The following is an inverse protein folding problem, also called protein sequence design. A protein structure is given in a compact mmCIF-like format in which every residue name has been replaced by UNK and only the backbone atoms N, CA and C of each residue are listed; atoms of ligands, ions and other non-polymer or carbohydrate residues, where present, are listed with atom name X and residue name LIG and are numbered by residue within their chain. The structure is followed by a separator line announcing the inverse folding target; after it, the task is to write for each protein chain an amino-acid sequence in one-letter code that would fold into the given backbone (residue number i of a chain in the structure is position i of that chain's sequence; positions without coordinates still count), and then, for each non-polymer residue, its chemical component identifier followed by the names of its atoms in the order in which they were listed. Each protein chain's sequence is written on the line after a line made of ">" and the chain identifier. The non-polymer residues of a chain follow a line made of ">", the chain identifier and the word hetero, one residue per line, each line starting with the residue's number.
data_IF_423704766438
#
_entry.id   IF_423704766438
#
_cell.length_a   1.000
_cell.length_b   1.000
_cell.length_c   1.000
_cell.angle_alpha   90.00
_cell.angle_beta   90.00
_cell.angle_gamma   90.00
#
_symmetry.space_group_name_H-M   'P 1'
#
loop_
_entity.id
_entity.type
_entity.pdbx_description
1 polymer ?
#
# COMPACT_ATOMS: atom_id res chain seq x y z
N UNK A 1 8.01 -22.23 -15.50
CA UNK A 1 7.01 -21.29 -15.14
C UNK A 1 7.07 -20.24 -15.72
N UNK A 2 6.16 -20.25 -16.68
CA UNK A 2 6.63 -19.24 -18.24
C UNK A 2 5.80 -17.80 -17.43
N UNK A 3 6.35 -16.97 -18.25
CA UNK A 3 6.09 -15.66 -18.05
C UNK A 3 4.47 -15.13 -17.70
N UNK A 4 4.15 -15.80 -18.61
CA UNK A 4 2.65 -16.09 -18.85
C UNK A 4 1.55 -16.45 -17.62
N UNK A 5 2.25 -17.45 -16.81
CA UNK A 5 1.39 -18.29 -16.25
C UNK A 5 1.43 -17.05 -14.63
N UNK A 6 2.48 -16.38 -14.10
CA UNK A 6 1.96 -15.25 -13.37
C UNK A 6 1.39 -14.04 -13.75
N UNK A 7 1.18 -13.98 -14.43
CA UNK A 7 0.54 -12.71 -15.44
C UNK A 7 -0.81 -13.26 -14.85
N UNK A 8 -1.68 -14.13 -15.47
CA UNK A 8 -2.91 -15.10 -15.25
C UNK A 8 -2.83 -15.43 -13.90
N UNK A 9 -1.82 -15.35 -13.30
CA UNK A 9 -2.05 -15.43 -11.35
C UNK A 9 -3.00 -14.16 -10.78
N UNK A 10 -2.33 -13.19 -11.80
CA UNK A 10 -2.25 -12.06 -11.06
C UNK A 10 -3.72 -11.37 -11.45
N UNK A 11 -4.48 -11.39 -12.59
CA UNK A 11 -5.53 -11.22 -13.20
C UNK A 11 -6.48 -12.29 -12.80
N UNK A 12 -6.53 -13.60 -11.96
CA UNK A 12 -7.70 -14.49 -11.93
C UNK A 12 -7.56 -14.57 -10.18
N UNK A 13 -6.36 -13.90 -9.29
CA UNK A 13 -6.79 -13.81 -7.89
C UNK A 13 -7.41 -13.13 -7.62
N UNK A 14 -7.63 -12.23 -8.31
CA UNK A 14 -7.87 -10.69 -8.12
C UNK A 14 -9.41 -10.24 -9.08
N UNK A 15 -10.68 -11.02 -8.71
CA UNK A 15 -11.96 -10.60 -9.39
C UNK A 15 -12.03 -9.20 -10.33
N UNK A 16 -11.90 -9.82 -11.14
CA UNK A 16 -11.86 -8.22 -12.24
C UNK A 16 -13.13 -7.39 -12.59
N UNK A 17 -13.71 -5.97 -11.87
CA UNK A 17 -15.06 -5.88 -12.90
C UNK A 17 -15.53 -5.32 -14.26
N UNK A 18 -16.06 -5.73 -14.90
CA UNK A 18 -15.77 -4.98 -16.82
C UNK A 18 -15.53 -3.21 -16.44
N UNK A 19 -14.45 -2.84 -17.26
CA UNK A 19 -14.60 -1.73 -17.41
C UNK A 19 -13.26 -0.84 -17.38
N UNK A 20 -11.89 -1.71 -16.80
CA UNK A 20 -10.93 -0.91 -16.22
C UNK A 20 -9.67 -0.52 -17.82
N UNK A 21 -8.76 -0.02 -17.78
CA UNK A 21 -7.78 0.19 -18.95
C UNK A 21 -7.16 -1.07 -18.49
N UNK A 22 -6.36 -1.57 -19.09
CA UNK A 22 -5.19 -2.29 -19.65
C UNK A 22 -4.03 -1.81 -19.10
N UNK A 23 -3.17 -2.04 -18.39
CA UNK A 23 -1.99 -1.45 -17.65
C UNK A 23 -1.24 -1.16 -18.99
N UNK A 24 -0.48 -0.40 -18.72
CA UNK A 24 0.62 -0.44 -19.76
C UNK A 24 1.84 -1.84 -19.73
N UNK A 25 2.41 -1.97 -21.21
CA UNK A 25 3.36 -2.67 -20.80
C UNK A 25 4.38 -2.68 -19.61
N UNK A 26 4.34 -1.70 -19.60
CA UNK A 26 5.67 -1.15 -18.45
C UNK A 26 4.98 -1.95 -17.19
N UNK A 27 4.03 -1.26 -16.50
CA UNK A 27 3.32 -1.70 -15.16
C UNK A 27 3.27 -3.23 -14.88
N UNK A 28 2.83 -3.65 -16.25
CA UNK A 28 3.07 -5.31 -16.35
C UNK A 28 4.48 -5.82 -15.87
N UNK A 29 5.37 -5.21 -16.90
CA UNK A 29 6.27 -6.33 -16.46
C UNK A 29 7.33 -5.85 -15.08
N UNK A 30 6.39 -5.00 -14.22
CA UNK A 30 7.04 -4.80 -12.54
C UNK A 30 5.85 -5.57 -11.67
N UNK A 31 5.02 -5.88 -12.06
CA UNK A 31 4.10 -7.11 -11.84
C UNK A 31 4.67 -8.32 -12.00
N UNK A 32 5.63 -8.73 -12.84
CA UNK A 32 5.91 -9.86 -13.23
C UNK A 32 7.29 -9.97 -12.53
N UNK A 33 7.69 -9.08 -11.99
CA UNK A 33 9.19 -8.90 -10.85
C UNK A 33 8.46 -9.08 -9.36
N UNK A 34 6.82 -9.19 -8.93
CA UNK A 34 6.20 -9.54 -7.78
C UNK A 34 6.54 -11.12 -7.14
N UNK A 35 6.33 -11.53 -8.46
CA UNK A 35 6.25 -12.92 -8.48
C UNK A 35 8.09 -13.85 -8.61
N UNK A 36 8.94 -13.20 -8.49
CA UNK A 36 10.45 -13.59 -8.27
C UNK A 36 10.69 -13.81 -6.80
N UNK A 37 10.94 -15.26 -7.04
CA UNK A 37 11.33 -15.64 -5.37
C UNK A 37 11.78 -14.57 -4.22
N UNK A 38 11.45 -14.73 -3.11
CA UNK A 38 12.04 -13.50 -1.79
C UNK A 38 11.29 -12.43 -1.96
N UNK A 39 12.09 -11.27 -1.37
CA UNK A 39 11.92 -9.88 -1.00
C UNK A 39 12.12 -8.60 -1.47
N UNK A 40 13.18 -9.19 -2.52
CA UNK A 40 13.48 -8.15 -3.34
C UNK A 40 13.20 -7.87 -4.53
N UNK A 41 12.31 -8.60 -5.30
CA UNK A 41 11.38 -8.69 -6.14
C UNK A 41 10.03 -7.40 -5.61
N UNK A 42 9.64 -7.92 -5.09
CA UNK A 42 8.08 -6.74 -4.84
C UNK A 42 8.95 -5.86 -4.10
N UNK A 43 9.35 -5.55 -3.80
CA UNK A 43 10.33 -4.22 -3.17
C UNK A 43 10.77 -3.46 -4.33
N UNK A 44 11.53 -4.00 -5.28
CA UNK A 44 12.02 -3.21 -6.61
C UNK A 44 10.79 -2.64 -7.31
N UNK A 45 9.59 -3.62 -7.33
CA UNK A 45 8.59 -3.45 -8.51
C UNK A 45 7.79 -2.50 -7.96
N UNK A 46 7.63 -2.28 -6.38
CA UNK A 46 6.96 -1.02 -5.68
C UNK A 46 7.10 0.07 -6.06
N UNK A 47 8.93 0.38 -5.73
CA UNK A 47 9.61 0.98 -5.80
C UNK A 47 9.57 2.04 -7.06
N UNK A 48 9.86 1.12 -8.18
CA UNK A 48 9.54 1.28 -9.91
C UNK A 48 7.99 1.71 -10.23
N UNK A 49 6.59 1.45 -9.40
CA UNK A 49 5.47 1.38 -9.95
C UNK A 49 5.67 3.36 -8.97
N UNK A 50 6.33 3.45 -8.25
CA UNK A 50 5.95 4.75 -7.57
C UNK A 50 6.54 5.62 -7.96
N UNK A 51 7.55 5.79 -9.07
CA UNK A 51 8.09 5.92 -10.09
C UNK A 51 7.57 6.82 -11.24
N UNK A 52 6.63 5.68 -11.61
CA UNK A 52 5.88 5.90 -12.54
C UNK A 52 4.60 7.11 -12.43
N UNK A 53 4.42 6.59 -11.03
CA UNK A 53 3.66 7.62 -11.04
C UNK A 53 1.89 7.44 -10.87
N UNK A 54 1.19 8.66 -11.04
CA UNK A 54 -0.42 8.42 -11.75
C UNK A 54 -0.77 7.10 -12.41
N UNK A 55 -0.25 6.70 -13.49
CA UNK A 55 -0.50 5.57 -14.18
C UNK A 55 -0.33 4.19 -13.55
N UNK A 56 0.34 4.23 -12.09
CA UNK A 56 0.48 3.35 -11.26
C UNK A 56 -0.27 2.89 -9.75
N UNK A 57 -1.06 4.11 -9.83
CA UNK A 57 -1.48 4.20 -8.78
C UNK A 57 -2.55 3.31 -8.23
N UNK A 58 -3.73 3.27 -9.21
CA UNK A 58 -4.43 2.25 -9.05
C UNK A 58 -3.98 0.97 -8.61
N UNK A 59 -2.81 0.72 -9.04
CA UNK A 59 -2.14 -0.79 -8.90
C UNK A 59 -1.98 -0.67 -7.21
N UNK A 60 -0.96 0.44 -7.05
CA UNK A 60 -0.20 0.66 -5.68
C UNK A 60 -1.36 0.23 -4.79
N UNK A 61 -2.49 1.50 -4.95
CA UNK A 61 -3.94 1.45 -3.71
C UNK A 61 -4.54 -0.16 -4.06
N UNK A 62 -4.48 -0.71 -4.79
CA UNK A 62 -4.68 -2.66 -4.93
C UNK A 62 -4.27 -3.25 -4.22
N UNK A 63 -2.10 -3.51 -4.26
CA UNK A 63 -1.31 -3.78 -3.33
C UNK A 63 -1.52 -3.15 -2.16
N UNK A 64 -1.42 -2.00 -1.47
CA UNK A 64 -1.67 -1.63 -0.42
C UNK A 64 -3.31 -2.20 0.62
N UNK A 65 -3.86 -2.65 -0.23
CA UNK A 65 -5.22 -3.19 0.00
C UNK A 65 -5.31 -4.98 0.48
N UNK A 66 -4.94 -5.69 -0.59
CA UNK A 66 -5.21 -6.68 -0.53
C UNK A 66 -4.16 -7.89 -0.91
N UNK A 67 -2.88 -7.43 -0.97
CA UNK A 67 -1.85 -8.35 -1.11
C UNK A 67 -1.57 -9.14 0.06
N UNK A 68 -1.47 -10.00 0.16
CA UNK A 68 -1.28 -11.19 1.13
C UNK A 68 0.32 -11.12 1.76
N UNK A 69 1.01 -10.77 1.49
CA UNK A 69 2.44 -10.17 1.86
C UNK A 69 1.89 -9.39 2.66
N UNK A 70 2.36 -9.40 3.88
CA UNK A 70 2.57 -8.15 5.03
C UNK A 70 3.49 -7.13 4.84
N UNK A 71 4.31 -7.69 4.40
CA UNK A 71 5.65 -6.68 3.64
C UNK A 71 5.34 -5.93 2.72
N UNK A 72 4.62 -6.36 2.16
CA UNK A 72 4.57 -6.01 0.15
C UNK A 72 3.33 -4.94 0.53
N UNK A 73 2.44 -4.96 1.53
CA UNK A 73 1.78 -4.33 1.78
C UNK A 73 2.00 -2.45 2.54
N UNK A 74 3.05 -3.11 3.46
CA UNK A 74 3.76 -2.07 4.19
C UNK A 74 4.44 -1.03 2.92
N UNK A 75 5.03 -1.48 2.09
CA UNK A 75 5.60 -1.12 1.07
C UNK A 75 4.62 -0.29 0.11
N UNK A 76 3.86 -0.52 -0.42
CA UNK A 76 2.82 -0.01 -1.16
C UNK A 76 2.32 1.21 -0.69
N UNK A 77 2.02 0.80 1.15
CA UNK A 77 1.60 2.27 1.69
C UNK A 77 2.74 3.17 2.11
N UNK A 78 4.16 3.00 2.02
CA UNK A 78 4.92 3.74 2.16
C UNK A 78 5.18 4.91 0.51
N UNK A 79 4.79 3.75 -0.48
CA UNK A 79 4.80 4.14 -2.36
C UNK A 79 3.61 5.42 -2.37
N UNK A 80 3.22 5.43 -1.43
CA UNK A 80 1.56 6.09 -1.64
C UNK A 80 1.77 7.42 -1.19
N UNK A 81 2.77 7.66 -0.21
CA UNK A 81 3.18 8.61 0.84
C UNK A 81 2.99 10.03 -0.27
N UNK A 82 3.61 9.98 -1.00
CA UNK A 82 3.97 11.20 -1.76
C UNK A 82 2.96 11.60 -3.07
N UNK A 83 2.09 10.54 -3.26
CA UNK A 83 0.75 10.69 -4.10
C UNK A 83 -0.27 11.60 -3.44
N UNK A 84 -0.50 12.88 -4.39
CA UNK A 84 -1.58 14.19 -3.93
C UNK A 84 -2.79 13.48 -4.21
N UNK A 85 -3.07 12.20 -4.51
CA UNK A 85 -4.63 11.74 -5.27
C UNK A 85 -5.07 11.48 -4.15
N UNK A 86 -6.46 12.16 -4.09
CA UNK A 86 -7.60 11.70 -3.04
C UNK A 86 -7.68 10.51 -2.65
N UNK A 87 -7.99 10.01 -3.27
CA UNK A 87 -7.90 7.74 -3.05
C UNK A 87 -7.12 7.42 -2.46
N UNK A 88 -5.85 7.84 -1.53
CA UNK A 88 -4.98 7.87 -1.28
C UNK A 88 -5.30 7.36 0.50
N UNK A 89 -6.36 8.68 1.12
CA UNK A 89 -6.35 8.91 1.71
C UNK A 89 -6.89 7.55 2.38
N UNK A 90 -8.18 7.46 1.44
CA UNK A 90 -8.95 6.14 2.27
C UNK A 90 -8.68 4.91 2.74
N UNK A 91 -7.74 4.13 1.75
CA UNK A 91 -6.96 3.38 1.74
C UNK A 91 -5.50 3.53 3.05
N UNK A 92 -4.66 4.25 3.44
CA UNK A 92 -3.94 4.66 4.56
C UNK A 92 -4.61 4.53 5.64
N UNK A 93 -5.65 5.08 5.72
CA UNK A 93 -6.84 5.19 6.73
C UNK A 93 -7.79 3.99 7.19
N UNK A 94 -7.79 3.01 5.81
CA UNK A 94 -8.68 1.71 6.26
C UNK A 94 -7.50 0.53 6.90
N UNK A 95 -5.96 0.96 6.48
CA UNK A 95 -5.37 -0.17 6.46
C UNK A 95 -4.39 0.38 8.65
N UNK A 96 -5.21 1.25 9.10
CA UNK A 96 -4.80 1.40 10.01
C UNK A 96 -5.16 0.33 11.16
N UNK A 97 -6.22 -0.57 10.76
CA UNK A 97 -7.35 -1.34 11.23
C UNK A 97 -6.48 -2.70 10.59
N UNK A 98 -5.56 -2.69 9.89
CA UNK A 98 -4.99 -3.97 9.61
C UNK A 98 -4.51 -4.82 10.79
N UNK A 99 -4.68 -6.16 10.91
CA UNK A 99 -4.47 -7.63 11.93
C UNK A 99 -2.88 -7.39 12.05
N UNK A 100 -1.84 -6.90 11.13
CA UNK A 100 -0.48 -6.72 11.31
C UNK A 100 0.06 -5.49 11.96
N UNK A 101 0.41 -5.67 13.06
CA UNK A 101 0.89 -4.30 13.93
C UNK A 101 1.99 -3.20 13.10
N UNK A 102 2.96 -4.01 11.70
CA UNK A 102 3.69 -3.43 10.79
C UNK A 102 3.23 -2.67 10.02
N UNK A 103 2.01 -3.15 9.54
CA UNK A 103 0.96 -2.30 8.57
C UNK A 103 0.47 -1.42 9.23
N UNK A 104 -0.05 -1.30 10.27
CA UNK A 104 -0.67 -0.38 11.17
C UNK A 104 0.27 0.87 11.03
N UNK A 105 1.36 0.41 11.78
CA UNK A 105 2.35 1.13 11.64
C UNK A 105 2.57 2.01 10.36
N UNK A 106 3.17 1.54 9.23
CA UNK A 106 3.57 2.35 8.01
C UNK A 106 2.25 3.21 7.80
N UNK A 107 0.98 2.74 7.49
CA UNK A 107 -0.26 3.45 7.57
C UNK A 107 -0.49 4.47 8.63
N UNK A 108 -0.25 4.85 9.25
CA UNK A 108 0.07 5.63 10.65
C UNK A 108 0.92 6.88 10.41
N UNK A 109 2.39 6.36 9.80
CA UNK A 109 3.54 7.28 9.60
C UNK A 109 3.32 7.94 8.19
N UNK A 110 2.52 6.68 7.40
CA UNK A 110 2.46 7.66 6.07
C UNK A 110 1.39 8.69 5.84
N UNK A 111 0.05 8.57 6.91
CA UNK A 111 -0.86 9.77 7.06
C UNK A 111 -0.27 11.04 7.66
N UNK A 112 0.25 10.66 8.80
CA UNK A 112 1.21 11.67 9.53
C UNK A 112 1.93 12.62 8.37
N UNK A 113 2.87 11.94 7.59
CA UNK A 113 3.69 12.58 6.76
C UNK A 113 3.14 13.69 5.56
N UNK A 114 1.88 13.19 5.47
CA UNK A 114 1.22 13.88 4.49
C UNK A 114 0.21 14.76 5.14
N UNK A 115 0.47 15.11 6.45
CA UNK A 115 -0.39 16.13 7.50
C UNK A 115 -1.72 16.52 6.58
N UNK A 116 -2.16 15.44 6.94
CA UNK A 116 -4.01 15.21 6.86
C UNK A 116 -4.67 15.34 7.88
N UNK A 117 -5.37 16.56 8.18
CA UNK A 117 -6.13 16.76 9.66
C UNK A 117 -7.01 15.66 9.86
N UNK A 118 -7.99 15.22 8.92
CA UNK A 118 -8.54 14.65 8.74
C UNK A 118 -8.22 13.36 9.58
N UNK A 119 -7.08 12.98 9.45
CA UNK A 119 -6.16 11.50 10.02
C UNK A 119 -6.41 11.56 11.45
N UNK A 120 -6.46 12.79 11.85
CA UNK A 120 -6.85 12.67 13.61
C UNK A 120 -8.01 11.62 14.09
N UNK A 121 -9.41 11.69 13.65
CA UNK A 121 -10.26 11.03 13.74
C UNK A 121 -9.90 9.63 13.64
N UNK A 122 -8.96 9.06 12.72
CA UNK A 122 -8.40 7.60 12.28
C UNK A 122 -7.51 7.14 12.86
N UNK A 123 -6.75 7.92 13.51
CA UNK A 123 -5.49 7.67 14.40
C UNK A 123 -6.08 7.71 15.78
N UNK A 124 -6.85 8.18 16.42
CA UNK A 124 -7.63 8.29 17.80
C UNK A 124 -7.38 6.98 18.47
N UNK A 125 -8.13 5.73 18.16
CA UNK A 125 -7.99 4.39 18.39
C UNK A 125 -6.87 3.68 18.37
N UNK A 126 -5.44 4.12 17.94
CA UNK A 126 -4.57 3.74 17.89
C UNK A 126 -3.67 3.75 18.99
N UNK A 127 -4.23 4.66 19.91
CA UNK A 127 -3.71 5.60 21.21
C UNK A 127 -3.92 4.00 22.20
N UNK A 128 -4.74 3.20 21.82
CA UNK A 128 -5.24 2.02 23.03
C UNK A 128 -4.76 0.73 21.96
N UNK A 129 -3.87 0.84 21.11
CA UNK A 129 -3.63 -0.20 19.88
C UNK A 129 -2.71 -1.23 20.53
N UNK A 130 -2.84 -2.75 20.52
CA UNK A 130 -2.26 -3.61 21.39
C UNK A 130 -0.64 -3.51 21.63
N UNK A 131 0.09 -2.95 20.17
CA UNK A 131 1.47 -2.51 20.41
C UNK A 131 1.81 -1.64 21.10
N UNK A 132 2.98 -1.64 21.71
CA UNK A 132 3.64 -0.11 22.52
C UNK A 132 4.00 0.48 21.29
N UNK A 133 4.68 0.02 20.24
CA UNK A 133 4.85 0.78 18.89
C UNK A 133 4.23 1.33 18.53
N UNK A 134 3.00 0.60 18.26
CA UNK A 134 2.12 1.62 17.37
C UNK A 134 1.65 3.10 18.45
N UNK A 135 0.83 2.48 19.96
CA UNK A 135 0.35 3.49 20.58
C UNK A 135 1.80 4.85 20.51
N UNK A 136 3.16 4.51 20.69
CA UNK A 136 4.10 5.74 21.15
C UNK A 136 3.98 7.11 19.63
N UNK A 137 3.69 5.67 18.66
CA UNK A 137 3.81 6.57 17.49
C UNK A 137 2.54 7.08 16.92
N UNK A 138 1.25 6.61 17.72
CA UNK A 138 0.25 7.47 17.54
C UNK A 138 0.15 8.61 18.22
N UNK A 139 0.48 8.63 19.31
CA UNK A 139 0.49 10.15 19.67
C UNK A 139 1.38 11.08 18.74
N UNK A 140 2.82 11.00 18.43
CA UNK A 140 3.73 11.68 17.95
C UNK A 140 2.93 11.94 16.49
N UNK A 141 2.13 10.51 15.47
CA UNK A 141 1.27 11.66 14.59
C UNK A 141 0.16 12.26 14.94
N UNK A 142 -0.72 12.56 16.29
CA UNK A 142 -1.53 13.30 16.46
C UNK A 142 -1.04 14.52 16.31
N UNK A 143 0.62 15.02 16.94
CA UNK A 143 1.22 16.21 16.98
C UNK A 143 1.39 16.68 15.07
N UNK A 144 1.24 16.14 14.33
CA UNK A 144 1.97 16.55 13.20
C UNK A 144 0.29 16.31 11.81
N UNK A 145 -0.22 15.90 12.01
CA UNK A 145 -1.37 15.43 10.91
C UNK A 145 -2.47 16.73 11.65
#
# INVERSE_FOLDING_TARGET
>A
MHRDDALEAWDMARTRPPGEIRPSTTIRRHLAAFDAEGEIGPRRAIAALAKLGRPALDVLLQIAKDEPRVRVRRWAQEALTPFTDRRVFPVLAASLADPHMSVRLHALLALAARREPRAAKAIIPLLRDPSGGVRVNAVAALAHV
#
